data_IF_137322774320
#
_entry.id   IF_137322774320
#
_cell.length_a   1.000
_cell.length_b   1.000
_cell.length_c   1.000
_cell.angle_alpha   90.00
_cell.angle_beta   90.00
_cell.angle_gamma   90.00
#
_symmetry.space_group_name_H-M   'P 1'
#
loop_
_entity.id
_entity.type
_entity.pdbx_description
1 polymer ?
#
# COMPACT_ATOMS: atom_id res chain seq x y z
N UNK A 1 -2.47 11.73 -35.21
CA UNK A 1 -2.41 12.12 -33.99
C UNK A 1 -3.04 11.02 -32.82
N UNK A 2 -2.18 10.76 -32.13
CA UNK A 2 -2.01 9.57 -31.28
C UNK A 2 -2.96 9.94 -29.74
N UNK A 3 -4.12 9.95 -29.53
CA UNK A 3 -4.85 10.34 -28.57
C UNK A 3 -4.44 9.90 -27.19
N UNK A 4 -3.36 10.84 -26.95
CA UNK A 4 -2.86 10.35 -25.00
C UNK A 4 -3.73 10.05 -24.57
N UNK A 5 -4.11 8.80 -23.98
CA UNK A 5 -4.99 8.03 -23.16
C UNK A 5 -4.46 8.68 -21.94
N UNK A 6 -5.14 9.75 -21.19
CA UNK A 6 -5.55 10.18 -20.13
C UNK A 6 -5.61 9.00 -19.54
N UNK A 7 -4.35 8.82 -18.73
CA UNK A 7 -4.67 7.71 -17.71
C UNK A 7 -5.23 8.25 -16.81
N UNK A 8 -6.65 7.85 -16.28
CA UNK A 8 -7.24 8.33 -15.33
C UNK A 8 -6.35 8.04 -13.53
N UNK A 9 -6.86 9.64 -12.99
CA UNK A 9 -6.09 9.47 -11.54
C UNK A 9 -6.44 8.31 -10.67
N UNK A 10 -6.82 7.24 -11.14
CA UNK A 10 -7.19 6.46 -10.21
C UNK A 10 -6.55 5.19 -10.38
N UNK A 11 -6.10 4.33 -9.25
CA UNK A 11 -5.38 2.97 -9.56
C UNK A 11 -5.62 2.39 -10.98
N UNK A 12 -4.48 2.13 -11.29
CA UNK A 12 -4.94 1.69 -12.56
C UNK A 12 -5.32 0.03 -12.66
N UNK A 13 -5.39 -0.61 -11.41
CA UNK A 13 -6.13 -2.24 -11.46
C UNK A 13 -6.27 -2.34 -9.75
N UNK A 14 -7.64 -2.33 -9.87
CA UNK A 14 -8.07 -2.81 -8.04
C UNK A 14 -8.34 -4.23 -8.12
N UNK A 15 -7.95 -5.12 -7.26
CA UNK A 15 -8.31 -6.43 -7.03
C UNK A 15 -8.60 -6.80 -5.40
N UNK A 16 -9.76 -7.03 -5.71
CA UNK A 16 -10.32 -7.46 -4.42
C UNK A 16 -10.09 -8.98 -3.86
N UNK A 17 -9.21 -9.18 -2.73
CA UNK A 17 -8.82 -10.42 -2.31
C UNK A 17 -9.63 -11.48 -1.14
N UNK A 18 -10.30 -10.38 -0.95
CA UNK A 18 -11.28 -10.96 0.10
C UNK A 18 -12.37 -9.59 0.61
N UNK A 19 -13.18 -10.03 1.49
CA UNK A 19 -14.42 -8.50 1.72
C UNK A 19 -13.05 -7.61 2.84
N UNK A 20 -13.02 -6.13 2.52
CA UNK A 20 -12.27 -5.35 3.15
C UNK A 20 -10.98 -5.34 3.38
N UNK A 21 -10.06 -5.79 1.52
CA UNK A 21 -8.82 -6.56 1.28
C UNK A 21 -8.69 -6.30 0.44
N UNK A 22 -8.09 -5.38 -0.27
CA UNK A 22 -7.97 -5.06 -1.75
C UNK A 22 -6.26 -4.73 -2.22
N UNK A 23 -5.99 -5.31 -3.11
CA UNK A 23 -4.41 -5.22 -3.67
C UNK A 23 -4.54 -3.94 -5.03
N UNK A 24 -4.33 -2.60 -5.48
CA UNK A 24 -3.94 -1.99 -6.27
C UNK A 24 -2.81 -2.08 -6.64
N UNK A 25 -2.37 -2.17 -7.92
CA UNK A 25 -1.69 -1.55 -8.77
C UNK A 25 -1.48 -0.10 -9.38
N UNK A 26 -0.78 0.90 -8.86
CA UNK A 26 -0.82 2.37 -8.70
C UNK A 26 -0.17 3.12 -9.86
N UNK A 27 -0.70 3.33 -10.59
CA UNK A 27 0.52 4.47 -11.42
C UNK A 27 -0.15 6.04 -11.67
N UNK A 28 0.02 6.94 -11.11
CA UNK A 28 -0.12 8.16 -11.14
C UNK A 28 1.11 9.30 -12.07
N UNK A 29 0.58 9.73 -12.80
CA UNK A 29 1.21 11.08 -13.37
C UNK A 29 0.32 11.92 -13.23
N UNK A 30 -0.11 12.13 -12.37
CA UNK A 30 -1.06 13.84 -12.32
C UNK A 30 -0.66 13.90 -10.95
N UNK A 31 -0.19 15.24 -10.44
CA UNK A 31 -0.27 16.07 -9.10
C UNK A 31 -1.33 15.98 -7.73
N UNK A 32 -2.33 15.24 -8.64
CA UNK A 32 -3.62 14.78 -7.75
C UNK A 32 -4.10 13.32 -7.61
N UNK A 33 -4.16 12.99 -7.01
CA UNK A 33 -5.11 11.49 -6.86
C UNK A 33 -6.35 11.75 -6.05
N UNK A 34 -7.51 10.39 -6.76
CA UNK A 34 -8.60 10.73 -5.87
C UNK A 34 -7.85 9.93 -4.75
N UNK A 35 -9.11 10.29 -3.41
CA UNK A 35 -9.41 9.31 -2.78
C UNK A 35 -9.45 7.80 -2.99
N UNK A 36 -8.69 7.22 -2.66
CA UNK A 36 -8.23 5.37 -2.81
C UNK A 36 -9.59 4.63 -2.71
N UNK A 37 -10.51 4.72 -1.27
CA UNK A 37 -11.69 3.92 -1.14
C UNK A 37 -12.88 5.18 -0.32
N UNK A 38 -13.71 4.79 -0.65
CA UNK A 38 -14.75 5.58 0.23
C UNK A 38 -14.97 4.41 1.62
N UNK A 39 -13.67 4.07 2.24
CA UNK A 39 -13.83 3.36 3.81
C UNK A 39 -14.17 4.06 5.01
N UNK A 40 -14.48 3.88 6.09
CA UNK A 40 -14.55 4.32 7.40
C UNK A 40 -12.92 4.72 7.92
N UNK A 41 -12.26 3.13 7.77
CA UNK A 41 -10.87 3.32 8.09
C UNK A 41 -10.45 2.53 7.64
N UNK A 42 -9.37 2.88 6.89
CA UNK A 42 -8.71 2.53 5.59
C UNK A 42 -7.04 2.53 5.94
N UNK A 43 -6.54 1.20 5.65
CA UNK A 43 -5.25 1.22 6.71
C UNK A 43 -4.72 0.90 5.06
N UNK A 44 -3.25 1.34 5.11
CA UNK A 44 -2.94 1.63 3.86
C UNK A 44 -1.28 0.64 3.98
N UNK A 45 -1.03 0.13 3.42
CA UNK A 45 0.62 -0.61 2.80
C UNK A 45 1.33 -0.02 1.33
N UNK A 46 1.81 0.96 1.86
CA UNK A 46 2.55 1.26 0.42
C UNK A 46 3.59 0.54 -0.17
N UNK A 47 3.69 0.61 -1.20
CA UNK A 47 5.23 -0.44 -2.02
C UNK A 47 6.19 0.46 -2.69
N UNK A 48 6.56 1.81 -2.51
CA UNK A 48 6.85 2.36 -3.44
C UNK A 48 7.92 1.83 -4.92
N UNK A 49 7.15 1.88 -6.01
CA UNK A 49 8.38 1.33 -7.15
C UNK A 49 9.05 2.69 -7.87
N UNK A 50 8.66 2.82 -7.81
CA UNK A 50 8.68 4.92 -8.67
C UNK A 50 7.92 5.92 -8.20
N UNK A 51 9.32 7.12 -8.51
CA UNK A 51 8.54 8.29 -7.88
C UNK A 51 8.18 8.75 -6.13
N UNK A 52 8.07 9.28 -5.73
CA UNK A 52 7.27 9.59 -4.63
C UNK A 52 5.79 10.09 -4.16
N UNK A 53 5.34 10.28 -2.83
CA UNK A 53 4.03 10.79 -2.79
C UNK A 53 4.41 10.96 -1.30
N UNK A 54 3.71 12.42 -0.91
CA UNK A 54 3.32 12.69 -0.02
C UNK A 54 2.11 12.38 1.10
N UNK A 55 2.23 11.45 2.26
CA UNK A 55 1.39 10.99 3.15
C UNK A 55 0.64 12.17 4.70
N UNK A 56 0.04 12.20 4.14
CA UNK A 56 -0.70 13.33 5.40
C UNK A 56 -0.36 12.76 6.24
N UNK A 57 0.23 13.77 8.00
CA UNK A 57 0.79 12.91 9.25
C UNK A 57 0.76 13.93 10.19
N UNK A 58 -0.31 14.16 10.43
CA UNK A 58 -0.93 15.18 11.53
C UNK A 58 -0.47 16.74 10.51
N UNK A 59 -0.44 17.93 10.88
CA UNK A 59 -0.07 18.84 10.55
C UNK A 59 1.73 18.90 9.56
N UNK A 60 2.22 17.82 9.05
CA UNK A 60 2.82 17.67 8.57
C UNK A 60 2.81 16.34 7.43
N UNK A 61 3.48 16.20 6.45
CA UNK A 61 3.92 15.13 5.29
C UNK A 61 5.14 14.37 5.76
N UNK A 62 4.55 13.07 6.06
CA UNK A 62 5.66 12.00 5.39
C UNK A 62 5.62 11.64 3.69
N UNK A 63 6.85 11.42 3.60
CA UNK A 63 7.09 11.56 2.04
C UNK A 63 7.85 9.86 1.77
N UNK A 64 6.67 9.54 1.00
CA UNK A 64 7.58 7.79 0.52
C UNK A 64 8.25 8.10 -0.77
N UNK A 65 9.25 7.42 -0.99
CA UNK A 65 9.98 7.56 -2.12
C UNK A 65 10.23 5.98 -2.88
N UNK A 66 10.77 6.08 -4.02
CA UNK A 66 11.31 4.73 -4.38
C UNK A 66 11.89 4.15 -3.60
N UNK A 67 11.64 2.51 -3.59
CA UNK A 67 12.58 1.61 -2.02
C UNK A 67 12.38 1.79 -1.25
N UNK A 68 11.19 2.48 -0.94
CA UNK A 68 10.45 2.22 0.72
C UNK A 68 9.23 1.88 0.76
N UNK A 69 8.86 1.58 1.72
CA UNK A 69 7.48 0.94 1.98
C UNK A 69 6.66 1.70 2.96
N UNK A 70 5.38 2.30 3.27
CA UNK A 70 4.63 3.29 4.38
C UNK A 70 3.77 2.30 4.44
N UNK A 71 3.25 2.69 5.83
CA UNK A 71 1.71 2.36 6.48
C UNK A 71 1.44 3.65 7.18
N UNK A 72 0.03 3.88 6.54
CA UNK A 72 -0.93 4.63 7.60
C UNK A 72 -2.57 4.00 7.25
N UNK A 73 -2.77 5.30 8.03
CA UNK A 73 -4.47 5.14 8.13
C UNK A 73 -4.78 6.37 7.23
N UNK A 74 -5.48 6.13 6.13
CA UNK A 74 -5.48 7.36 5.01
C UNK A 74 -7.04 8.19 5.80
N UNK A 75 -6.46 9.51 5.75
CA UNK A 75 -7.12 10.64 6.65
C UNK A 75 -8.12 11.19 5.40
N UNK A 76 -9.39 10.88 5.88
CA UNK A 76 -10.56 10.97 4.52
C UNK A 76 -11.02 13.00 4.34
N UNK A 77 -11.03 12.80 3.08
CA UNK A 77 -10.99 14.25 2.11
C UNK A 77 -9.80 15.28 2.44
N UNK A 78 -8.19 13.99 2.71
CA UNK A 78 -6.84 14.48 2.67
C UNK A 78 -6.73 14.46 0.99
N UNK A 79 -5.85 15.41 0.18
CA UNK A 79 -5.62 15.30 -1.05
C UNK A 79 -4.25 14.77 -0.76
N UNK A 80 -4.07 14.07 -2.04
CA UNK A 80 -2.60 13.29 -2.12
C UNK A 80 -2.08 14.17 -2.76
N UNK A 81 -0.36 14.39 -2.49
CA UNK A 81 -0.14 15.32 -2.55
C UNK A 81 1.44 14.68 -3.42
N UNK A 82 1.91 14.79 -4.75
CA UNK A 82 3.09 14.34 -5.33
C UNK A 82 3.94 14.88 -5.76
N UNK A 83 4.84 14.87 -4.86
CA UNK A 83 5.95 16.05 -5.37
C UNK A 83 6.77 16.00 -6.63
N UNK A 84 6.87 15.06 -7.26
CA UNK A 84 7.08 14.88 -8.31
C UNK A 84 6.01 14.49 -9.30
N UNK A 85 6.10 14.36 -10.42
CA UNK A 85 4.90 14.20 -11.22
C UNK A 85 4.72 12.88 -11.59
N UNK A 86 5.62 11.78 -11.28
CA UNK A 86 4.76 10.55 -11.16
C UNK A 86 5.12 9.82 -9.71
N UNK A 87 4.13 8.56 -9.42
CA UNK A 87 4.34 7.78 -8.63
C UNK A 87 3.99 6.34 -9.33
N UNK A 88 4.33 5.14 -8.50
CA UNK A 88 4.15 3.79 -8.83
C UNK A 88 4.16 3.09 -8.07
N UNK A 89 3.37 2.25 -7.49
CA UNK A 89 3.42 1.50 -6.19
C UNK A 89 2.52 0.31 -6.43
N UNK A 90 2.61 -1.05 -5.57
CA UNK A 90 2.10 -1.60 -5.09
C UNK A 90 1.21 -1.22 -4.16
N UNK A 91 -0.24 -1.40 -3.94
CA UNK A 91 -0.71 -0.69 -2.29
C UNK A 91 -1.62 -2.23 -1.71
N UNK A 92 -1.28 -2.18 -0.73
CA UNK A 92 -2.49 -3.24 -0.03
C UNK A 92 -3.39 -2.48 0.57
N UNK A 93 -4.58 -2.35 0.36
CA UNK A 93 -5.80 -1.35 1.40
C UNK A 93 -6.66 -2.15 2.31
N UNK A 94 -6.45 -2.11 3.48
CA UNK A 94 -7.34 -2.70 4.07
C UNK A 94 -8.20 -1.94 5.02
N UNK A 95 -9.49 -2.83 5.43
CA UNK A 95 -10.74 -2.06 6.27
C UNK A 95 -10.38 -3.13 7.39
N UNK A 96 -9.67 -2.47 8.61
CA UNK A 96 -9.48 -3.14 9.67
C UNK A 96 -11.03 -4.02 10.15
N UNK A 97 -12.22 -2.95 10.13
CA UNK A 97 -13.49 -3.20 10.79
C UNK A 97 -13.98 -4.70 10.04
N UNK A 98 -13.51 -4.61 8.69
CA UNK A 98 -14.24 -5.25 7.91
C UNK A 98 -13.50 -6.86 7.57
N UNK A 99 -12.57 -7.35 8.06
CA UNK A 99 -12.01 -8.39 8.48
C UNK A 99 -12.57 -9.34 9.18
N UNK A 100 -12.37 -10.60 8.24
CA UNK A 100 -13.47 -11.52 8.79
C UNK A 100 -12.74 -12.20 9.84
N UNK A 101 -12.99 -13.78 10.47
CA UNK A 101 -12.40 -13.95 11.37
C UNK A 101 -11.61 -15.52 9.78
N UNK A 102 -12.67 -15.66 9.25
CA UNK A 102 -11.77 -16.69 8.02
C UNK A 102 -11.37 -15.84 7.08
N UNK A 103 -11.28 -14.88 7.16
CA UNK A 103 -9.75 -14.23 6.13
C UNK A 103 -9.06 -14.81 6.09
N UNK A 104 -8.38 -15.12 4.72
CA UNK A 104 -7.30 -15.50 4.28
C UNK A 104 -6.44 -14.99 5.29
N UNK A 105 -6.15 -13.42 5.76
CA UNK A 105 -4.77 -12.94 6.66
C UNK A 105 -4.95 -13.60 8.23
N UNK A 106 -6.53 -13.58 8.57
CA UNK A 106 -6.44 -14.20 9.98
C UNK A 106 -6.13 -15.87 10.00
N UNK A 107 -6.47 -16.45 9.06
CA UNK A 107 -6.16 -17.80 8.74
C UNK A 107 -4.46 -18.32 8.94
N UNK A 108 -4.02 -16.92 8.06
CA UNK A 108 -2.25 -16.93 8.28
C UNK A 108 -2.10 -15.89 9.53
N UNK A 109 -2.58 -16.08 10.31
CA UNK A 109 -2.36 -15.60 11.65
C UNK A 109 -1.67 -13.93 11.52
N UNK A 110 -2.14 -13.52 10.29
CA UNK A 110 -1.79 -12.12 10.94
C UNK A 110 -3.33 -11.46 11.27
N UNK A 111 -3.20 -10.69 12.30
CA UNK A 111 -4.30 -9.99 13.06
C UNK A 111 -3.58 -8.45 13.02
N UNK A 112 -5.06 -8.13 12.33
CA UNK A 112 -4.54 -6.76 11.36
C UNK A 112 -4.81 -5.35 12.22
N UNK A 113 -5.70 -5.84 12.95
CA UNK A 113 -6.22 -4.40 14.40
C UNK A 113 -4.38 -4.51 14.81
N UNK A 114 -3.85 -4.96 15.47
CA UNK A 114 -2.33 -5.30 16.32
C UNK A 114 -1.05 -4.98 15.27
N UNK A 115 -1.28 -5.29 13.51
CA UNK A 115 -0.39 -4.31 13.30
C UNK A 115 -0.39 -3.19 12.86
N UNK A 116 -2.02 -2.41 12.46
CA UNK A 116 -2.39 -1.17 12.68
C UNK A 116 -1.41 -0.65 13.62
N UNK A 117 -2.00 -1.22 15.12
CA UNK A 117 -1.41 -0.36 16.34
C UNK A 117 0.15 -0.56 16.44
N UNK A 118 0.65 -1.71 15.67
CA UNK A 118 2.41 -1.33 15.39
C UNK A 118 3.23 -0.53 14.60
N UNK A 119 2.82 -0.42 13.37
CA UNK A 119 2.68 1.03 12.47
C UNK A 119 2.43 1.88 12.73
N UNK A 120 1.41 2.10 12.96
CA UNK A 120 0.78 3.02 12.99
C UNK A 120 0.69 3.99 14.36
N UNK A 121 1.16 3.49 15.06
CA UNK A 121 1.50 3.89 16.76
C UNK A 121 2.05 5.45 17.06
N UNK A 122 2.81 6.18 16.30
CA UNK A 122 3.15 7.11 15.73
C UNK A 122 3.09 8.26 14.91
N UNK A 123 1.94 7.84 13.83
CA UNK A 123 1.58 8.19 13.14
C UNK A 123 1.70 7.19 11.48
N UNK A 124 2.80 8.41 10.65
CA UNK A 124 2.83 7.08 9.40
C UNK A 124 4.16 6.48 9.49
N UNK A 125 4.21 5.63 9.33
CA UNK A 125 5.06 4.55 9.43
C UNK A 125 5.94 4.24 8.04
N UNK A 126 7.53 5.01 7.73
CA UNK A 126 8.09 4.76 6.71
C UNK A 126 9.17 4.14 6.97
N UNK A 127 9.34 2.98 5.92
CA UNK A 127 10.93 2.76 5.96
C UNK A 127 11.17 1.82 4.78
N UNK A 128 12.79 1.56 4.43
CA UNK A 128 12.95 1.13 3.38
C UNK A 128 12.82 -0.14 3.56
N UNK A 129 12.20 -0.85 1.64
CA UNK A 129 12.04 -2.22 1.61
C UNK A 129 13.31 -3.14 1.41
N UNK A 130 13.51 -3.76 2.22
CA UNK A 130 14.20 -5.44 2.00
C UNK A 130 14.14 -5.51 0.71
N UNK A 131 15.45 -6.63 0.44
CA UNK A 131 15.39 -7.03 -1.17
C UNK A 131 14.61 -8.38 -1.01
N UNK A 132 14.01 -9.12 -0.06
CA UNK A 132 12.70 -9.79 -0.19
C UNK A 132 11.62 -9.46 -0.88
N UNK A 133 11.11 -8.20 -0.25
CA UNK A 133 9.99 -6.95 -0.03
C UNK A 133 10.02 -6.67 -1.78
N UNK A 134 11.19 -6.27 -2.45
CA UNK A 134 11.22 -5.54 -3.67
C UNK A 134 10.92 -6.93 -4.43
N UNK A 135 11.47 -7.90 -3.94
CA UNK A 135 11.52 -8.76 -5.27
C UNK A 135 10.23 -9.44 -5.32
N UNK A 136 9.22 -9.54 -4.07
CA UNK A 136 7.55 -9.73 -4.26
C UNK A 136 6.96 -8.32 -4.92
N UNK A 137 7.38 -7.52 -4.88
CA UNK A 137 6.90 -6.56 -5.47
C UNK A 137 6.95 -6.41 -6.98
N UNK A 138 7.81 -6.50 -7.37
CA UNK A 138 8.39 -6.82 -8.94
C UNK A 138 7.50 -7.86 -9.58
N UNK A 139 7.68 -9.08 -8.54
CA UNK A 139 7.05 -10.25 -9.53
C UNK A 139 5.68 -10.20 -9.67
N UNK A 140 5.14 -9.72 -8.83
CA UNK A 140 3.74 -8.91 -9.03
C UNK A 140 3.19 -8.04 -9.76
N UNK A 141 4.52 -7.10 -9.86
CA UNK A 141 4.18 -6.61 -10.65
C UNK A 141 3.36 -6.50 -12.20
N UNK A 142 4.87 -7.67 -12.86
CA UNK A 142 5.25 -7.88 -13.61
C UNK A 142 4.07 -9.10 -14.51
N UNK A 143 3.65 -9.78 -13.49
CA UNK A 143 2.46 -11.02 -13.24
C UNK A 143 1.19 -10.61 -13.54
N UNK A 144 0.82 -8.93 -13.13
CA UNK A 144 -0.21 -8.75 -12.88
C UNK A 144 -1.61 -8.42 -13.74
N UNK A 145 -1.00 -8.85 -15.01
CA UNK A 145 -2.28 -9.10 -16.14
C UNK A 145 -2.64 -10.51 -15.86
N UNK A 146 -2.13 -11.28 -15.96
CA UNK A 146 -2.29 -12.84 -15.53
C UNK A 146 -2.42 -13.71 -14.23
N UNK A 147 -2.19 -12.92 -13.12
CA UNK A 147 -2.03 -13.69 -11.73
C UNK A 147 -3.48 -13.86 -11.31
N UNK A 148 -3.61 -15.31 -10.80
CA UNK A 148 -4.75 -15.99 -9.90
C UNK A 148 -4.99 -15.20 -8.45
N UNK A 149 -6.03 -14.92 -8.42
CA UNK A 149 -6.85 -14.22 -6.82
C UNK A 149 -5.96 -14.88 -6.05
N UNK A 150 -5.84 -16.64 -6.08
CA UNK A 150 -4.84 -16.82 -4.67
C UNK A 150 -3.33 -16.90 -4.77
N UNK A 151 -2.73 -16.26 -6.06
CA UNK A 151 -1.42 -15.86 -5.75
C UNK A 151 -1.16 -14.66 -5.52
N UNK A 152 -2.36 -13.21 -5.58
CA UNK A 152 -2.20 -12.51 -5.07
C UNK A 152 -2.50 -12.32 -3.73
N UNK A 153 -3.70 -13.08 -3.37
CA UNK A 153 -3.37 -13.65 -1.52
C UNK A 153 -2.44 -13.59 -1.15
N UNK A 154 -1.54 -14.67 -1.62
CA UNK A 154 -0.36 -15.47 -1.71
C UNK A 154 0.88 -14.11 -1.32
N UNK A 155 1.24 -13.40 -2.64
CA UNK A 155 1.80 -12.10 -2.11
C UNK A 155 1.73 -11.01 -1.39
N UNK A 156 0.19 -10.88 -1.04
CA UNK A 156 -0.30 -10.05 0.08
C UNK A 156 0.18 -10.37 1.57
N UNK A 157 0.10 -11.22 2.03
CA UNK A 157 0.71 -12.54 2.92
C UNK A 157 2.02 -12.41 3.24
N UNK A 158 2.72 -12.93 2.06
CA UNK A 158 4.54 -12.74 2.05
C UNK A 158 5.06 -10.84 2.45
N UNK A 159 4.33 -10.43 1.85
CA UNK A 159 4.41 -8.81 1.88
C UNK A 159 4.13 -8.46 3.23
N UNK A 160 3.07 -8.68 4.51
CA UNK A 160 2.99 -8.77 5.36
C UNK A 160 3.79 -8.86 6.40
N UNK A 161 4.27 -10.35 5.77
CA UNK A 161 5.39 -10.99 6.75
C UNK A 161 6.78 -10.59 6.89
N UNK A 162 7.32 -10.41 5.73
CA UNK A 162 8.51 -9.61 5.43
C UNK A 162 8.61 -8.02 6.23
N UNK A 163 7.69 -7.06 5.88
CA UNK A 163 7.32 -5.92 6.41
C UNK A 163 7.65 -5.81 8.10
N UNK A 164 6.78 -6.97 8.52
CA UNK A 164 6.95 -6.97 10.07
C UNK A 164 8.20 -8.12 10.56
N UNK A 165 9.06 -8.60 10.18
CA UNK A 165 10.39 -8.77 9.72
C UNK A 165 11.54 -7.37 9.57
N UNK A 166 10.63 -6.30 9.47
CA UNK A 166 12.19 -5.44 9.39
C UNK A 166 12.62 -4.75 10.38
N UNK A 167 13.87 -4.89 10.97
CA UNK A 167 14.05 -4.20 12.33
C UNK A 167 13.47 -2.94 12.92
N UNK A 168 12.88 -2.84 13.73
CA UNK A 168 12.84 -1.49 14.62
C UNK A 168 13.88 -0.33 14.22
N UNK A 169 13.83 0.91 13.72
CA UNK A 169 14.62 2.06 13.34
C UNK A 169 15.17 2.49 15.20
N UNK A 170 14.61 2.03 16.18
CA UNK A 170 15.10 1.92 17.11
C UNK A 170 15.81 1.10 18.09
N UNK A 171 16.21 -0.28 17.62
CA UNK A 171 16.83 -1.30 17.46
C UNK A 171 17.90 -1.03 17.18
N UNK A 172 18.60 -0.04 15.94
CA UNK A 172 19.62 0.16 15.22
C UNK A 172 20.46 1.55 15.90
N UNK A 173 20.15 2.06 17.03
CA UNK A 173 20.56 3.29 17.47
C UNK A 173 21.62 2.87 18.71
#
# INVERSE_FOLDING_TARGET
>A
MKTDNLIPAAPLDRRELAPGVQLCFTRLDAPLCPPPLDWPRLLVFDFCRSGRRAIPDGAQYAIVTEGHAAVSFAVPGADFYLPGSQYEALQLFIDPDAVQADSFLTLMGLEIGGIADYFCRGGVHCCPMSDAITAIVDEVWDDAAYAAPGELRYAAVRLLYELLRLPDEADTA
#
